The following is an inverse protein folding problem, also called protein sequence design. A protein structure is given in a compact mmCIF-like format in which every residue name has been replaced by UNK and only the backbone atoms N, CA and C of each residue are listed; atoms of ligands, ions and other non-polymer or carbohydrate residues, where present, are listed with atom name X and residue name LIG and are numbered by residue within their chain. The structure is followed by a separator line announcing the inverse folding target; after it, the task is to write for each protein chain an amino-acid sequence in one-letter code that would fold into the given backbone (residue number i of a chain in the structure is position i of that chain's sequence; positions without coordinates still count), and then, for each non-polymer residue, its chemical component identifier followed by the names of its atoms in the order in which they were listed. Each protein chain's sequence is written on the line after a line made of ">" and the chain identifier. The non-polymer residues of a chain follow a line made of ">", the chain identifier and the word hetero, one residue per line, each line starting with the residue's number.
data_IF_756412892786
#
_entry.id   IF_756412892786
#
_cell.length_a   1.000
_cell.length_b   1.000
_cell.length_c   1.000
_cell.angle_alpha   90.00
_cell.angle_beta   90.00
_cell.angle_gamma   90.00
#
_symmetry.space_group_name_H-M   'P 1'
#
loop_
_entity.id
_entity.type
_entity.pdbx_description
1 polymer ?
#
# COMPACT_ATOMS: atom_id res chain seq x y z
N UNK A 1 22.48 -12.07 17.97
CA UNK A 1 22.13 -11.06 16.65
C UNK A 1 21.42 -12.48 15.83
N UNK A 2 20.52 -12.27 15.64
CA UNK A 2 19.52 -12.74 14.35
C UNK A 2 19.16 -11.98 13.63
N UNK A 3 19.64 -12.68 12.43
CA UNK A 3 19.75 -11.77 10.66
C UNK A 3 18.17 -11.97 10.22
N UNK A 4 17.84 -10.76 10.50
CA UNK A 4 16.31 -10.66 9.70
C UNK A 4 16.69 -11.05 8.66
N UNK A 5 15.98 -11.54 7.65
CA UNK A 5 16.36 -12.49 6.35
C UNK A 5 14.89 -11.12 5.63
N UNK A 6 15.70 -10.47 5.06
CA UNK A 6 14.96 -8.99 4.28
C UNK A 6 13.55 -9.41 3.52
N UNK A 7 12.23 -9.24 4.05
CA UNK A 7 11.61 -9.01 2.42
C UNK A 7 12.32 -8.04 1.57
N UNK A 8 12.50 -9.16 0.04
CA UNK A 8 12.95 -8.07 -0.79
C UNK A 8 12.38 -6.55 -1.55
N UNK A 9 12.27 -5.97 -1.05
CA UNK A 9 12.11 -4.83 -1.49
C UNK A 9 12.73 -4.58 -3.03
N UNK A 10 12.05 -5.25 -3.60
CA UNK A 10 13.24 -5.14 -5.07
C UNK A 10 12.24 -4.14 -5.99
N UNK A 11 13.36 -2.89 -5.74
CA UNK A 11 13.08 -1.89 -7.19
C UNK A 11 13.47 -2.32 -8.34
N UNK A 12 12.37 -2.36 -9.41
CA UNK A 12 12.71 -2.80 -10.87
C UNK A 12 12.51 -1.33 -11.65
N UNK A 13 13.23 -1.52 -12.00
CA UNK A 13 13.55 -0.12 -13.18
C UNK A 13 12.76 -0.42 -14.40
N UNK A 14 11.74 0.26 -14.66
CA UNK A 14 10.58 -0.20 -15.84
C UNK A 14 11.53 0.44 -17.22
N UNK A 15 11.69 -0.18 -18.39
CA UNK A 15 12.05 0.42 -19.67
C UNK A 15 10.82 0.79 -20.15
N UNK A 16 10.23 1.22 -20.93
CA UNK A 16 8.85 1.58 -21.49
C UNK A 16 9.05 1.08 -22.54
N UNK A 17 8.28 0.01 -22.60
CA UNK A 17 8.08 -0.50 -24.46
C UNK A 17 6.21 -0.60 -24.24
N UNK A 18 6.01 0.80 -24.61
CA UNK A 18 4.30 0.41 -24.40
C UNK A 18 3.97 0.29 -25.93
N UNK A 19 3.87 -1.36 -26.07
CA UNK A 19 2.66 -1.67 -27.67
C UNK A 19 1.21 -1.36 -27.11
N UNK A 20 0.72 -0.62 -27.05
CA UNK A 20 -0.95 -0.77 -26.91
C UNK A 20 -1.27 -1.25 -28.39
N UNK A 21 -2.06 -2.15 -28.06
CA UNK A 21 -3.31 -2.90 -29.63
C UNK A 21 -4.46 -2.65 -28.91
N UNK A 22 -5.07 -1.73 -29.94
CA UNK A 22 -6.22 -1.65 -29.21
C UNK A 22 -7.46 -3.33 -29.77
N UNK A 23 -7.78 -3.33 -28.81
CA UNK A 23 -9.07 -4.33 -30.07
C UNK A 23 -10.23 -4.08 -30.21
N UNK A 24 -10.83 -3.96 -31.32
CA UNK A 24 -11.99 -3.64 -31.71
C UNK A 24 -12.90 -4.73 -31.21
N UNK A 25 -13.90 -4.50 -30.56
CA UNK A 25 -15.31 -4.93 -30.14
C UNK A 25 -15.61 -4.18 -28.50
N UNK A 26 -15.72 -3.89 -27.94
CA UNK A 26 -16.31 -3.59 -27.01
C UNK A 26 -17.21 -2.32 -26.48
N UNK A 27 -18.58 -2.81 -26.42
CA UNK A 27 -19.34 -2.08 -26.49
C UNK A 27 -19.35 -1.52 -25.07
N UNK A 28 -20.30 -0.44 -23.97
CA UNK A 28 -20.03 -0.14 -22.97
C UNK A 28 -21.50 -0.61 -22.56
N UNK A 29 -21.75 -1.53 -21.72
CA UNK A 29 -22.81 -1.88 -21.11
C UNK A 29 -22.69 -1.80 -19.90
N UNK A 30 -23.34 -0.31 -19.68
CA UNK A 30 -23.55 0.14 -18.36
C UNK A 30 -24.69 -1.24 -17.52
N UNK A 31 -23.82 -1.60 -16.77
CA UNK A 31 -24.75 -2.69 -15.32
C UNK A 31 -24.14 -1.55 -14.30
N UNK A 32 -25.60 -1.39 -13.14
CA UNK A 32 -24.97 -0.87 -11.93
C UNK A 32 -25.41 -2.39 -11.09
N UNK A 33 -24.23 -2.27 -10.16
CA UNK A 33 -24.16 -2.98 -9.02
C UNK A 33 -23.43 -4.36 -9.91
N UNK A 34 -22.24 -4.12 -9.93
CA UNK A 34 -21.15 -5.16 -9.96
C UNK A 34 -20.64 -4.65 -9.07
N UNK A 35 -19.77 -5.74 -7.89
CA UNK A 35 -19.11 -5.38 -6.71
C UNK A 35 -17.40 -5.79 -7.24
N UNK A 36 -16.99 -5.10 -7.65
CA UNK A 36 -15.55 -5.08 -8.47
C UNK A 36 -14.73 -6.46 -8.30
N UNK A 37 -15.25 -6.81 -7.09
CA UNK A 37 -14.27 -7.86 -6.46
C UNK A 37 -14.48 -9.58 -6.37
N UNK A 38 -15.24 -10.31 -7.20
CA UNK A 38 -15.37 -11.40 -6.95
C UNK A 38 -15.09 -12.18 -7.98
N UNK A 39 -13.49 -11.83 -8.64
CA UNK A 39 -13.03 -12.41 -9.37
C UNK A 39 -11.58 -12.32 -8.82
N UNK A 40 -10.78 -13.91 -7.90
CA UNK A 40 -9.58 -13.70 -7.57
C UNK A 40 -8.49 -13.56 -8.48
N UNK A 41 -8.85 -13.63 -9.69
CA UNK A 41 -7.49 -13.10 -10.65
C UNK A 41 -8.00 -11.66 -11.38
N UNK A 42 -9.11 -11.12 -10.83
CA UNK A 42 -9.04 -9.51 -11.13
C UNK A 42 -8.06 -8.73 -10.42
N UNK A 43 -7.06 -7.75 -11.31
CA UNK A 43 -6.15 -6.91 -10.66
C UNK A 43 -6.86 -5.42 -10.63
N UNK A 44 -7.09 -5.03 -9.75
CA UNK A 44 -7.56 -3.36 -9.52
C UNK A 44 -6.64 -2.84 -9.96
N UNK A 45 -6.94 -1.56 -10.51
CA UNK A 45 -5.80 -0.43 -11.10
C UNK A 45 -6.35 0.72 -10.39
N UNK A 46 -5.25 1.22 -9.64
CA UNK A 46 -5.28 2.48 -9.22
C UNK A 46 -4.71 3.52 -9.57
N UNK A 47 -5.31 4.69 -9.43
CA UNK A 47 -4.02 6.40 -10.10
C UNK A 47 -3.83 6.72 -8.70
N UNK A 48 -2.54 7.28 -8.55
CA UNK A 48 -2.70 8.15 -7.35
C UNK A 48 -1.87 9.87 -7.38
N UNK A 49 -2.26 10.57 -7.88
CA UNK A 49 -2.04 11.89 -8.24
C UNK A 49 -2.19 13.10 -7.13
N UNK A 50 -1.59 13.61 -6.68
CA UNK A 50 -1.28 14.79 -5.65
C UNK A 50 0.14 15.58 -5.44
N UNK A 51 -0.32 16.64 -5.11
CA UNK A 51 1.15 17.89 -4.77
C UNK A 51 1.97 17.71 -3.98
N UNK A 52 3.27 17.55 -3.74
CA UNK A 52 3.53 17.61 -2.52
C UNK A 52 3.27 17.50 -1.30
N UNK A 53 3.61 16.91 -0.21
CA UNK A 53 3.03 16.65 1.32
C UNK A 53 1.38 16.08 0.83
N UNK A 54 1.04 15.59 -0.21
CA UNK A 54 -0.30 14.35 -0.01
C UNK A 54 0.53 13.20 0.65
N UNK A 55 -0.46 13.02 1.49
CA UNK A 55 0.06 11.48 2.79
C UNK A 55 -0.96 10.79 2.40
N UNK A 56 -1.12 9.64 2.47
CA UNK A 56 -1.67 8.35 2.67
C UNK A 56 -1.32 7.75 4.38
N UNK A 57 -2.36 7.83 5.38
CA UNK A 57 -1.81 7.85 6.82
C UNK A 57 -1.49 6.19 6.80
N UNK A 58 -0.61 5.58 7.88
CA UNK A 58 -0.54 4.90 8.64
C UNK A 58 -1.89 3.78 8.32
N UNK A 59 -1.32 2.87 7.81
CA UNK A 59 -2.23 1.29 7.56
C UNK A 59 -1.83 0.75 6.28
N UNK A 60 -2.67 -0.61 6.54
CA UNK A 60 -2.09 -1.68 5.44
C UNK A 60 -3.32 -2.05 4.55
N UNK A 61 -3.11 -2.87 3.61
CA UNK A 61 -3.95 -3.25 2.88
C UNK A 61 -3.81 -4.97 2.88
N UNK A 62 -5.20 -5.64 2.18
CA UNK A 62 -5.10 -7.14 2.67
C UNK A 62 -4.88 -7.59 1.10
N UNK A 63 -4.19 -7.70 0.43
CA UNK A 63 -4.22 -7.40 -1.19
C UNK A 63 -2.69 -7.22 -1.22
N UNK A 64 -2.20 -8.10 -2.71
CA UNK A 64 -1.00 -7.92 -3.09
C UNK A 64 -0.57 -6.29 -3.43
N UNK A 65 0.06 -5.65 -3.26
CA UNK A 65 0.39 -4.19 -4.19
C UNK A 65 1.22 -4.22 -4.99
N UNK A 66 2.08 -3.37 -6.11
CA UNK A 66 2.71 -2.81 -7.14
C UNK A 66 2.74 -2.08 -7.08
N UNK A 67 3.19 -0.73 -6.42
CA UNK A 67 2.85 0.26 -6.64
C UNK A 67 4.47 0.67 -7.40
N UNK A 68 4.01 1.45 -8.55
CA UNK A 68 4.34 2.04 -9.61
C UNK A 68 4.73 3.79 -10.19
N UNK A 69 5.96 4.15 -9.46
CA UNK A 69 5.84 5.75 -9.73
C UNK A 69 6.39 5.86 -11.26
N UNK A 70 5.37 6.93 -11.85
CA UNK A 70 5.50 7.67 -13.13
C UNK A 70 6.20 8.75 -13.05
N UNK A 71 5.89 9.60 -12.27
CA UNK A 71 6.45 10.80 -11.92
C UNK A 71 6.34 11.58 -10.66
N UNK A 72 7.27 12.40 -10.09
CA UNK A 72 8.15 12.83 -9.02
C UNK A 72 8.37 11.88 -8.26
N UNK A 73 8.95 11.50 -6.97
CA UNK A 73 9.26 10.76 -5.95
C UNK A 73 7.88 10.94 -4.64
N UNK A 74 8.49 9.43 -4.47
CA UNK A 74 7.08 9.14 -2.76
C UNK A 74 7.93 8.71 -1.63
N UNK A 75 8.15 9.31 -0.57
CA UNK A 75 8.25 8.84 0.63
C UNK A 75 7.68 7.69 1.07
N UNK A 76 8.13 6.15 1.14
CA UNK A 76 7.47 5.12 1.89
C UNK A 76 8.01 4.34 3.21
N UNK A 77 7.10 4.20 4.09
CA UNK A 77 8.01 3.71 5.18
C UNK A 77 7.05 2.59 5.56
N UNK A 78 7.57 1.07 5.60
CA UNK A 78 6.93 -0.34 5.96
C UNK A 78 7.13 -0.56 7.22
N UNK A 79 6.02 -1.62 8.10
CA UNK A 79 6.54 -2.47 9.15
C UNK A 79 6.24 -3.68 8.39
N UNK A 80 6.51 -4.39 9.24
CA UNK A 80 5.91 -5.71 9.29
C UNK A 80 4.39 -6.20 10.59
N UNK A 81 3.88 -6.73 9.76
CA UNK A 81 2.63 -7.45 10.20
C UNK A 81 2.71 -7.51 11.82
N UNK A 82 4.41 -8.59 11.73
CA UNK A 82 4.77 -9.20 13.59
C UNK A 82 4.24 -7.86 14.67
N UNK A 83 4.52 -6.33 13.78
CA UNK A 83 4.37 -5.04 15.05
C UNK A 83 3.46 -4.52 14.93
N UNK A 84 1.78 -5.37 14.53
CA UNK A 84 0.65 -4.38 14.44
C UNK A 84 0.43 -3.78 15.91
N UNK A 85 0.71 -4.20 16.75
CA UNK A 85 -0.04 -3.98 18.25
C UNK A 85 0.74 -2.70 18.57
N UNK A 86 2.13 -2.46 18.62
CA UNK A 86 2.97 -1.08 18.40
C UNK A 86 2.52 0.02 17.13
N UNK A 87 1.45 -0.42 16.33
CA UNK A 87 1.29 0.37 15.12
C UNK A 87 -0.17 1.08 15.85
N UNK A 88 -0.78 0.67 17.00
CA UNK A 88 -2.06 0.92 17.67
C UNK A 88 -3.02 1.18 16.71
N UNK A 89 -3.76 0.19 15.86
CA UNK A 89 -4.81 -0.26 15.01
C UNK A 89 -5.67 0.29 15.63
N UNK A 90 -7.07 0.73 14.65
CA UNK A 90 -7.86 0.75 15.44
C UNK A 90 -8.59 -0.41 15.35
N UNK A 91 -9.31 -0.68 17.07
CA UNK A 91 -9.92 -1.98 16.96
C UNK A 91 -11.59 -2.49 16.55
N UNK A 92 -11.76 -1.47 15.92
CA UNK A 92 -13.50 -1.60 15.73
C UNK A 92 -13.80 -0.73 14.32
N UNK A 93 -14.89 -1.09 13.82
CA UNK A 93 -15.23 -0.19 12.59
C UNK A 93 -14.39 -0.45 11.43
N UNK A 94 -15.00 0.56 10.55
CA UNK A 94 -14.33 0.47 8.79
C UNK A 94 -12.70 0.99 8.66
N UNK A 95 -12.15 1.32 9.97
CA UNK A 95 -10.88 1.80 10.06
C UNK A 95 -9.74 0.97 10.04
N UNK A 96 -10.38 -0.01 10.82
CA UNK A 96 -9.37 -1.48 11.66
C UNK A 96 -7.99 -1.79 10.94
N UNK A 97 -7.86 -1.35 9.78
CA UNK A 97 -6.94 -1.50 8.62
C UNK A 97 -5.45 -0.14 8.73
N UNK A 98 -6.56 0.56 9.51
CA UNK A 98 -5.50 2.34 9.86
C UNK A 98 -5.07 2.11 11.06
N UNK A 99 -4.10 2.87 11.23
CA UNK A 99 -3.77 3.17 12.75
C UNK A 99 -4.30 4.44 13.33
N UNK A 100 -4.10 4.42 14.76
CA UNK A 100 -4.31 5.71 15.29
C UNK A 100 -3.28 6.68 15.28
N UNK A 101 -1.89 6.37 14.61
CA UNK A 101 -0.79 7.39 14.29
C UNK A 101 -0.91 7.79 12.81
N UNK A 102 -0.93 8.73 12.46
CA UNK A 102 -1.04 9.28 11.13
C UNK A 102 -0.21 9.25 10.63
N UNK A 103 0.84 10.04 10.91
CA UNK A 103 2.00 10.41 10.38
C UNK A 103 3.26 9.36 11.93
N UNK A 104 4.09 8.66 11.03
CA UNK A 104 4.74 8.23 11.71
C UNK A 104 6.03 8.85 12.40
N UNK A 105 6.18 10.16 12.08
CA UNK A 105 7.52 11.39 11.84
C UNK A 105 6.72 12.20 13.18
N UNK A 106 5.82 12.57 13.01
CA UNK A 106 4.55 13.45 13.94
C UNK A 106 3.86 12.70 14.93
N UNK A 107 4.08 12.07 15.70
CA UNK A 107 3.17 11.26 16.23
C UNK A 107 3.33 11.96 18.11
N UNK A 108 2.12 11.52 18.91
CA UNK A 108 1.92 11.98 20.08
C UNK A 108 3.00 11.08 21.37
N UNK A 109 4.00 10.71 21.39
CA UNK A 109 4.94 9.73 22.08
C UNK A 109 4.25 9.38 23.54
N UNK A 110 3.44 10.61 24.22
CA UNK A 110 2.98 9.99 25.36
C UNK A 110 1.86 9.57 25.20
N UNK A 111 1.19 9.68 24.33
CA UNK A 111 -0.59 8.60 23.75
C UNK A 111 -0.05 7.09 23.16
N UNK A 112 1.32 7.11 22.24
CA UNK A 112 1.81 6.18 22.09
C UNK A 112 3.23 5.70 21.77
N UNK A 113 3.55 5.16 23.50
CA UNK A 113 4.61 4.98 24.01
C UNK A 113 5.59 3.61 23.35
N UNK A 114 4.60 2.59 22.88
CA UNK A 114 4.96 1.44 21.87
C UNK A 114 5.20 1.73 20.85
N UNK A 115 4.91 2.55 20.18
CA UNK A 115 5.33 2.73 19.02
C UNK A 115 6.98 3.46 18.80
N UNK A 116 7.76 4.13 19.32
CA UNK A 116 9.05 4.15 19.61
C UNK A 116 9.96 3.25 19.60
N UNK A 117 10.43 3.30 18.58
CA UNK A 117 11.48 1.90 18.34
C UNK A 117 11.24 1.03 17.74
N UNK A 118 9.99 0.82 16.94
CA UNK A 118 9.66 -0.15 16.20
C UNK A 118 9.89 -0.32 14.86
N UNK A 119 10.72 -1.08 14.80
CA UNK A 119 11.71 -1.60 13.36
C UNK A 119 10.67 -1.43 12.35
N UNK A 120 11.49 -0.55 11.15
CA UNK A 120 11.06 -0.23 9.84
C UNK A 120 11.92 -0.60 8.66
N UNK A 121 11.33 -0.31 7.54
CA UNK A 121 11.89 0.03 6.37
C UNK A 121 11.52 1.00 5.64
N UNK A 122 12.19 2.17 5.15
CA UNK A 122 11.87 3.28 4.56
C UNK A 122 12.66 3.59 2.74
N UNK A 123 11.93 4.08 2.30
CA UNK A 123 12.57 4.09 0.93
C UNK A 123 12.14 5.65 0.34
N UNK A 124 12.85 6.06 -0.60
CA UNK A 124 12.20 6.83 -2.06
C UNK A 124 12.46 6.35 -3.11
N UNK A 125 10.65 6.45 -3.23
CA UNK A 125 10.67 5.62 -4.66
C UNK A 125 10.48 7.02 -5.61
N UNK A 126 10.87 6.92 -6.74
CA UNK A 126 11.14 7.81 -7.37
C UNK A 126 10.39 7.46 -8.67
N UNK A 127 10.75 8.47 -10.01
CA UNK A 127 9.84 8.18 -11.08
C UNK A 127 10.47 6.52 -11.81
N UNK A 128 10.16 5.39 -12.31
CA UNK A 128 10.60 4.84 -13.03
C UNK A 128 10.62 3.43 -12.68
N UNK A 129 10.00 3.71 -10.87
CA UNK A 129 10.83 2.53 -10.05
C UNK A 129 9.34 2.18 -9.25
N UNK A 130 9.40 0.96 -8.93
CA UNK A 130 8.20 -0.02 -8.45
C UNK A 130 8.39 -0.59 -6.99
N UNK A 131 7.13 -0.77 -6.36
CA UNK A 131 7.77 -1.24 -5.29
C UNK A 131 6.79 -2.48 -4.73
N UNK A 132 7.22 -3.35 -4.27
CA UNK A 132 5.84 -4.49 -4.06
C UNK A 132 5.71 -4.36 -2.88
N UNK A 133 4.61 -4.18 -2.38
CA UNK A 133 3.86 -4.37 -0.98
C UNK A 133 3.56 -5.58 -0.82
N UNK A 134 3.50 -6.52 -0.07
CA UNK A 134 2.76 -7.34 0.80
C UNK A 134 1.70 -7.38 1.15
N UNK A 135 0.59 -8.28 0.99
CA UNK A 135 -0.57 -8.25 2.27
C UNK A 135 -0.47 -7.74 3.74
N UNK A 136 -1.24 -7.25 4.18
CA UNK A 136 -1.04 -6.82 5.87
C UNK A 136 0.71 -6.07 6.19
N UNK A 137 1.17 -5.87 5.20
CA UNK A 137 1.97 -4.83 5.49
C UNK A 137 2.10 -2.82 5.92
N UNK A 138 2.14 -2.88 7.14
CA UNK A 138 1.82 -1.38 7.49
C UNK A 138 2.55 -0.67 6.15
N UNK A 139 1.84 0.54 5.79
CA UNK A 139 2.47 1.44 5.33
C UNK A 139 1.79 2.91 5.50
N UNK A 140 3.03 3.95 5.37
CA UNK A 140 2.79 5.30 5.13
C UNK A 140 3.57 5.71 3.86
N UNK A 141 2.62 6.61 3.22
CA UNK A 141 3.44 7.16 1.92
C UNK A 141 3.30 8.53 2.04
N UNK A 142 4.18 9.19 1.62
CA UNK A 142 4.11 10.98 1.49
C UNK A 142 4.58 11.26 0.10
N UNK A 143 4.10 12.36 -0.82
CA UNK A 143 4.79 12.70 -1.75
C UNK A 143 5.30 13.74 -1.59
N UNK A 144 6.94 13.58 -2.06
CA UNK A 144 7.84 14.13 -1.70
C UNK A 144 7.91 15.55 -2.86
N UNK A 145 7.37 15.82 -3.86
CA UNK A 145 6.71 16.71 -4.72
C UNK A 145 5.66 16.38 -5.25
N UNK A 146 5.13 16.87 -6.78
CA UNK A 146 3.83 16.72 -7.49
C UNK A 146 4.20 15.38 -8.08
N UNK A 147 3.29 14.20 -7.85
CA UNK A 147 3.37 12.67 -8.38
C UNK A 147 2.28 12.17 -8.97
N UNK A 148 2.27 11.14 -9.69
CA UNK A 148 1.41 10.25 -9.92
C UNK A 148 1.60 9.31 -9.98
N UNK A 149 1.42 8.08 -9.60
CA UNK A 149 1.77 6.36 -8.96
C UNK A 149 0.50 5.76 -9.63
N UNK A 150 0.74 5.00 -9.69
CA UNK A 150 -0.48 3.57 -10.39
C UNK A 150 -0.02 2.51 -9.67
N UNK A 151 -0.74 2.40 -9.01
CA UNK A 151 -0.94 0.34 -8.12
C UNK A 151 -2.24 -0.44 -8.87
N UNK A 152 -1.24 -1.64 -8.18
CA UNK A 152 -1.99 -2.94 -9.23
C UNK A 152 -1.89 -3.84 -7.86
N UNK A 153 -3.52 -4.02 -7.76
CA UNK A 153 -3.65 -4.69 -6.65
C UNK A 153 -4.67 -5.98 -7.05
N UNK A 154 -4.48 -6.78 -6.08
CA UNK A 154 -4.65 -8.72 -6.61
C UNK A 154 -4.56 -8.92 -5.14
N UNK A 155 -5.21 -10.59 -5.41
CA UNK A 155 -5.08 -11.59 -4.21
C UNK A 155 -6.54 -11.70 -3.97
N UNK A 156 -7.11 -12.13 -2.58
CA UNK A 156 -8.56 -12.50 -2.22
C UNK A 156 -8.71 -11.35 -1.08
N UNK A 157 -9.40 -10.42 -1.43
CA UNK A 157 -9.99 -9.40 -0.74
C UNK A 157 -10.15 -10.64 0.86
N UNK A 158 -11.18 -11.09 0.40
CA UNK A 158 -12.51 -11.81 1.57
C UNK A 158 -12.04 -13.39 1.69
N UNK A 159 -10.48 -13.56 1.62
CA UNK A 159 -10.30 -14.99 2.33
C UNK A 159 -10.20 -15.22 3.44
N UNK A 160 -10.42 -14.17 3.90
CA UNK A 160 -10.21 -13.96 5.83
C UNK A 160 -11.73 -13.15 6.45
N UNK A 161 -12.04 -13.80 7.10
CA UNK A 161 -12.93 -13.59 7.95
C UNK A 161 -12.59 -13.15 9.26
N UNK A 162 -13.71 -11.95 9.88
CA UNK A 162 -13.33 -11.23 10.64
C UNK A 162 -12.69 -12.11 12.02
N UNK A 163 -12.62 -13.72 12.15
CA UNK A 163 -11.94 -14.38 12.85
C UNK A 163 -10.57 -14.77 12.66
N UNK A 164 -9.32 -14.49 11.47
CA UNK A 164 -8.14 -14.83 11.02
C UNK A 164 -7.26 -13.50 11.35
N UNK A 165 -7.42 -12.91 12.20
CA UNK A 165 -6.01 -12.21 12.41
C UNK A 165 -5.27 -12.88 14.10
N UNK A 166 -4.11 -13.77 13.22
CA UNK A 166 -3.34 -14.72 13.70
C UNK A 166 -2.80 -13.64 14.81
N UNK A 167 -2.43 -14.27 16.20
CA UNK A 167 -1.94 -13.48 17.79
C UNK A 167 -0.86 -12.88 16.95
#
# INVERSE_FOLDING_TARGET
>A
MRTVRTCVAAAFTLTPTLALHPHPNSRPHLHPHLHPHSDPNQVAINAWLGPRGTASPLHFDRVHNLLAQVVGSKYIRLYAPSHSERLYPHLDGPHMNSSQIVDPEDYDHARFPRFAGTPYVDLVLSAGEMLYIPPRWWHFVESRETSFSVSFWWGREYAFGPEEIPP
#
